data_IF_859349786305
#
_entry.id   IF_859349786305
#
_cell.length_a   1.000
_cell.length_b   1.000
_cell.length_c   1.000
_cell.angle_alpha   90.00
_cell.angle_beta   90.00
_cell.angle_gamma   90.00
#
_symmetry.space_group_name_H-M   'P 1'
#
loop_
_entity.id
_entity.type
_entity.pdbx_description
1 polymer ?
#
# COMPACT_ATOMS: atom_id res chain seq x y z
N UNK A 1 -34.13 -3.75 6.62
CA UNK A 1 -34.01 -3.48 7.42
C UNK A 1 -32.51 -4.20 7.87
N UNK A 2 -31.51 -3.20 8.15
CA UNK A 2 -30.06 -3.69 8.33
C UNK A 2 -30.22 -3.35 9.93
N UNK A 3 -29.71 -4.27 10.44
CA UNK A 3 -29.69 -4.58 11.41
C UNK A 3 -28.33 -4.29 12.09
N UNK A 4 -28.10 -2.89 12.24
CA UNK A 4 -26.50 -3.30 13.06
C UNK A 4 -26.17 -4.22 13.83
N UNK A 5 -25.46 -4.56 13.24
CA UNK A 5 -24.94 -5.68 15.05
C UNK A 5 -23.47 -4.82 15.56
N UNK A 6 -23.65 -4.30 16.37
CA UNK A 6 -23.00 -3.53 17.53
C UNK A 6 -21.51 -5.01 18.12
N UNK A 7 -20.95 -5.08 17.29
CA UNK A 7 -19.72 -5.87 17.62
C UNK A 7 -18.91 -5.35 19.40
N UNK A 8 -19.37 -6.02 20.49
CA UNK A 8 -18.70 -5.72 21.33
C UNK A 8 -17.35 -6.60 21.57
N UNK A 9 -16.51 -5.57 21.51
CA UNK A 9 -14.90 -6.07 22.04
C UNK A 9 -14.78 -6.48 23.12
N UNK A 10 -14.26 -7.44 23.67
CA UNK A 10 -14.67 -8.25 24.76
C UNK A 10 -13.00 -8.50 25.15
N UNK A 11 -11.62 -8.11 24.74
CA UNK A 11 -10.67 -7.87 24.72
C UNK A 11 -9.47 -8.76 24.13
N UNK A 12 -8.16 -8.09 24.28
CA UNK A 12 -7.31 -8.20 23.51
C UNK A 12 -6.08 -8.91 24.42
N UNK A 13 -4.79 -10.12 24.02
CA UNK A 13 -3.99 -10.31 24.54
C UNK A 13 -2.68 -10.07 23.87
N UNK A 14 -1.60 -9.67 24.79
CA UNK A 14 -0.26 -8.98 23.87
C UNK A 14 0.74 -10.18 24.14
N UNK A 15 2.07 -10.03 23.27
CA UNK A 15 3.26 -11.07 24.55
C UNK A 15 3.86 -9.71 24.49
N UNK A 16 5.46 -10.16 24.97
CA UNK A 16 6.16 -9.35 25.85
C UNK A 16 6.61 -8.51 25.22
N UNK A 17 6.51 -8.97 23.56
CA UNK A 17 6.98 -7.69 22.59
C UNK A 17 6.20 -6.30 22.35
N UNK A 18 4.56 -6.69 22.54
CA UNK A 18 3.50 -5.98 22.78
C UNK A 18 2.73 -6.30 21.36
N UNK A 19 2.87 -7.46 20.50
CA UNK A 19 2.38 -7.85 19.32
C UNK A 19 0.69 -8.87 20.08
N UNK A 20 -0.39 -8.69 19.24
CA UNK A 20 -1.51 -9.21 19.26
C UNK A 20 -1.65 -10.82 19.26
N UNK A 21 -1.81 -11.60 20.28
CA UNK A 21 -1.35 -13.10 20.05
C UNK A 21 -3.01 -13.87 19.96
N UNK A 22 -4.19 -12.87 20.99
CA UNK A 22 -5.26 -13.05 20.98
C UNK A 22 -6.43 -12.29 20.91
N UNK A 23 -7.29 -12.54 19.91
CA UNK A 23 -8.43 -11.20 19.54
C UNK A 23 -9.51 -12.11 20.17
N UNK A 24 -10.57 -11.79 20.87
CA UNK A 24 -11.84 -11.83 21.53
C UNK A 24 -13.11 -10.89 20.91
N UNK A 25 -14.24 -11.48 20.58
CA UNK A 25 -15.31 -10.39 19.87
C UNK A 25 -16.02 -11.76 20.22
N UNK A 26 -17.04 -10.56 20.93
CA UNK A 26 -18.49 -10.67 21.46
C UNK A 26 -19.93 -9.76 20.46
N UNK A 27 -20.58 -10.89 20.28
CA UNK A 27 -21.84 -10.13 19.17
C UNK A 27 -23.06 -10.55 19.81
N UNK A 28 -23.86 -9.33 20.13
CA UNK A 28 -24.93 -9.66 20.57
C UNK A 28 -25.95 -10.73 20.01
N UNK A 29 -26.31 -11.72 21.40
CA UNK A 29 -26.66 -12.94 20.59
C UNK A 29 -25.83 -14.41 20.21
N UNK A 30 -24.46 -13.91 20.02
CA UNK A 30 -23.95 -14.82 19.89
C UNK A 30 -22.70 -15.04 20.82
N UNK A 31 -22.22 -16.31 20.94
CA UNK A 31 -21.19 -16.64 21.43
C UNK A 31 -19.81 -16.18 20.93
N UNK A 32 -19.18 -15.97 22.17
CA UNK A 32 -17.92 -14.53 22.12
C UNK A 32 -16.89 -15.78 20.79
N UNK A 33 -16.10 -15.12 19.91
CA UNK A 33 -15.48 -15.29 18.64
C UNK A 33 -13.76 -14.97 19.04
N UNK A 34 -13.30 -16.25 19.09
CA UNK A 34 -11.61 -16.05 19.42
C UNK A 34 -10.57 -16.68 18.72
N UNK A 35 -9.52 -15.54 17.75
CA UNK A 35 -8.59 -15.71 17.09
C UNK A 35 -7.82 -15.75 17.39
N UNK A 36 -6.63 -16.44 16.81
CA UNK A 36 -5.23 -16.77 17.78
C UNK A 36 -3.99 -15.73 16.31
N UNK A 37 -3.02 -15.77 17.02
CA UNK A 37 -2.23 -15.26 15.69
C UNK A 37 -0.46 -15.06 16.74
N UNK A 38 -0.03 -15.96 15.42
CA UNK A 38 1.49 -16.08 16.40
C UNK A 38 2.92 -15.47 14.96
N UNK A 39 3.44 -15.22 15.63
CA UNK A 39 4.49 -13.98 15.21
C UNK A 39 6.21 -14.65 14.96
N UNK A 40 6.72 -14.68 13.86
CA UNK A 40 8.36 -15.04 14.32
C UNK A 40 9.21 -13.84 14.78
N UNK A 41 10.42 -13.97 14.76
CA UNK A 41 11.46 -13.42 15.46
C UNK A 41 11.50 -11.89 14.87
N UNK A 42 10.99 -11.33 13.56
CA UNK A 42 11.19 -10.71 12.65
C UNK A 42 10.04 -9.75 12.84
N UNK A 43 9.02 -9.32 13.91
CA UNK A 43 7.12 -9.39 14.02
C UNK A 43 6.29 -9.70 12.69
N UNK A 44 6.84 -10.75 11.84
CA UNK A 44 5.84 -11.13 11.11
C UNK A 44 4.76 -12.59 11.15
N UNK A 45 3.72 -12.22 10.84
CA UNK A 45 2.56 -12.84 11.05
C UNK A 45 2.89 -14.38 10.39
N UNK A 46 3.08 -15.36 10.71
CA UNK A 46 3.44 -16.77 10.18
C UNK A 46 2.05 -17.69 10.54
N UNK A 47 1.23 -17.49 11.61
CA UNK A 47 -0.34 -18.48 11.40
C UNK A 47 -0.96 -17.71 12.07
N UNK A 48 -2.22 -18.29 11.31
CA UNK A 48 -3.47 -17.13 11.78
C UNK A 48 -4.30 -18.50 12.12
N UNK A 49 -5.19 -18.11 13.87
CA UNK A 49 -6.38 -19.34 13.73
C UNK A 49 -7.41 -18.68 13.50
N UNK A 50 -8.96 -19.36 13.22
CA UNK A 50 -9.81 -18.46 12.71
C UNK A 50 -10.82 -18.60 14.15
N UNK A 51 -11.98 -18.92 14.50
CA UNK A 51 -12.75 -18.70 15.99
C UNK A 51 -13.27 -20.17 15.07
N UNK A 52 -13.86 -21.00 13.92
CA UNK A 52 -13.93 -21.66 13.67
C UNK A 52 -13.05 -23.00 13.34
N UNK A 53 -11.95 -22.49 13.71
CA UNK A 53 -10.77 -23.47 13.57
C UNK A 53 -9.87 -23.78 12.26
N UNK A 54 -10.26 -22.95 11.80
CA UNK A 54 -9.30 -22.62 10.10
C UNK A 54 -7.92 -21.79 10.69
N UNK A 55 -7.12 -22.28 10.19
CA UNK A 55 -5.52 -22.49 10.09
C UNK A 55 -4.83 -21.62 8.98
N UNK A 56 -4.54 -20.33 8.96
CA UNK A 56 -3.46 -19.87 7.47
C UNK A 56 -2.11 -19.85 8.12
N UNK A 57 -1.25 -20.06 6.95
CA UNK A 57 0.16 -19.70 6.87
C UNK A 57 0.46 -18.90 6.21
N UNK A 58 1.32 -18.40 6.57
CA UNK A 58 1.82 -17.36 5.55
C UNK A 58 3.34 -17.09 5.95
N UNK A 59 4.21 -17.05 4.50
CA UNK A 59 5.55 -17.29 4.33
C UNK A 59 6.30 -15.99 3.59
N UNK A 60 7.17 -15.78 3.68
CA UNK A 60 7.93 -14.25 3.52
C UNK A 60 9.18 -14.42 2.73
N UNK A 61 9.98 -13.61 2.17
CA UNK A 61 11.23 -13.99 1.48
C UNK A 61 12.12 -12.85 2.52
N UNK A 62 13.09 -13.00 2.38
CA UNK A 62 14.58 -12.13 3.17
C UNK A 62 14.32 -10.81 3.20
N UNK A 63 13.59 -10.11 2.50
CA UNK A 63 13.51 -8.50 1.79
C UNK A 63 11.82 -8.20 3.13
N UNK A 64 11.27 -9.52 3.81
CA UNK A 64 10.15 -9.37 4.90
C UNK A 64 9.18 -9.04 3.92
N UNK A 65 9.09 -9.58 2.55
CA UNK A 65 7.71 -9.45 1.81
C UNK A 65 6.82 -10.46 1.65
N UNK A 66 5.38 -10.78 1.69
CA UNK A 66 5.00 -11.89 1.99
C UNK A 66 4.91 -12.68 0.92
N UNK A 67 5.23 -13.82 0.64
CA UNK A 67 5.59 -14.34 -0.97
C UNK A 67 4.29 -15.65 -0.45
N UNK A 68 3.42 -15.74 0.32
CA UNK A 68 2.93 -16.83 0.13
C UNK A 68 1.82 -16.93 1.49
N UNK A 69 0.00 -17.07 1.08
CA UNK A 69 -0.73 -17.37 1.81
C UNK A 69 -1.22 -18.81 1.79
N UNK A 70 -1.96 -19.46 2.29
CA UNK A 70 -2.24 -20.41 2.46
C UNK A 70 -3.17 -21.17 3.57
N UNK A 71 -4.69 -21.55 3.78
CA UNK A 71 -4.78 -22.43 4.24
C UNK A 71 -4.75 -23.96 4.17
N UNK A 72 -4.04 -24.47 5.60
CA UNK A 72 -4.26 -25.81 6.17
C UNK A 72 -5.15 -26.96 6.13
N UNK A 73 -5.04 -27.53 5.07
CA UNK A 73 -6.37 -28.51 5.06
C UNK A 73 -5.51 -30.14 5.77
N UNK A 74 -6.28 -30.02 7.40
CA UNK A 74 -6.24 -31.20 7.84
C UNK A 74 -6.87 -32.31 7.58
N UNK A 75 -5.93 -33.50 6.81
CA UNK A 75 -7.00 -34.59 6.42
C UNK A 75 -7.93 -35.50 7.53
N UNK A 76 -8.02 -34.62 8.61
CA UNK A 76 -8.73 -35.50 9.72
C UNK A 76 -9.98 -35.53 9.99
N UNK A 77 -10.62 -36.13 8.65
CA UNK A 77 -12.10 -36.71 8.96
C UNK A 77 -12.07 -37.78 7.83
N UNK A 78 -12.62 -39.66 7.91
CA UNK A 78 -12.91 -39.96 7.34
C UNK A 78 -12.72 -40.64 5.65
N UNK A 79 -12.14 -41.05 4.78
CA UNK A 79 -12.64 -41.16 3.82
C UNK A 79 -13.90 -41.94 4.01
N UNK A 80 -15.14 -41.77 4.18
CA UNK A 80 -16.13 -41.57 3.51
C UNK A 80 -16.11 -42.24 1.88
N UNK A 81 -16.17 -43.41 1.32
CA UNK A 81 -16.17 -43.96 0.20
C UNK A 81 -17.29 -43.33 -0.84
N UNK A 82 -17.47 -41.97 -1.54
CA UNK A 82 -18.32 -40.68 -2.23
C UNK A 82 -18.70 -42.52 -3.07
N UNK A 83 -19.87 -42.64 -3.40
CA UNK A 83 -20.69 -43.67 -4.56
C UNK A 83 -19.65 -42.58 -5.99
N UNK A 84 -19.38 -43.19 -6.65
CA UNK A 84 -18.82 -43.13 -8.13
C UNK A 84 -19.74 -42.25 -8.45
N UNK A 85 -19.03 -40.50 -9.44
CA UNK A 85 -19.64 -39.82 -9.59
C UNK A 85 -20.32 -39.90 -11.29
N UNK A 86 -21.23 -39.32 -11.56
CA UNK A 86 -22.38 -39.89 -12.44
C UNK A 86 -21.53 -39.19 -13.43
N UNK A 87 -21.50 -39.57 -15.04
CA UNK A 87 -20.49 -39.20 -16.05
C UNK A 87 -21.18 -37.83 -16.72
N UNK A 88 -21.75 -36.97 -16.39
CA UNK A 88 -22.12 -36.03 -16.21
C UNK A 88 -22.08 -34.42 -15.36
N UNK A 89 -21.46 -35.18 -14.65
CA UNK A 89 -20.66 -33.90 -13.56
C UNK A 89 -19.42 -33.31 -14.19
N UNK A 90 -19.35 -32.39 -14.14
CA UNK A 90 -18.44 -31.07 -14.62
C UNK A 90 -17.11 -31.54 -13.84
N UNK A 91 -16.05 -31.19 -14.18
CA UNK A 91 -14.76 -31.39 -12.68
C UNK A 91 -15.17 -30.55 -12.19
N UNK A 92 -15.46 -30.32 -11.03
CA UNK A 92 -15.42 -29.24 -9.87
C UNK A 92 -13.77 -29.10 -9.94
N UNK A 93 -14.11 -27.30 -10.24
CA UNK A 93 -12.78 -26.68 -9.98
C UNK A 93 -12.20 -27.14 -8.61
N UNK A 94 -11.18 -27.12 -8.48
CA UNK A 94 -10.53 -27.82 -7.04
C UNK A 94 -10.61 -26.41 -6.09
N UNK A 95 -11.07 -26.49 -5.14
CA UNK A 95 -11.19 -25.36 -3.88
C UNK A 95 -9.76 -24.42 -3.99
N UNK A 96 -9.67 -23.21 -4.13
CA UNK A 96 -8.88 -22.09 -3.57
C UNK A 96 -8.60 -22.65 -2.66
N UNK A 97 -7.22 -22.59 -2.10
CA UNK A 97 -7.09 -22.55 -0.57
C UNK A 97 -5.47 -21.45 -0.31
N UNK A 98 -5.30 -20.59 -0.88
CA UNK A 98 -4.24 -19.95 -0.87
C UNK A 98 -3.78 -19.06 -2.09
N UNK A 99 -2.82 -18.27 -1.75
CA UNK A 99 -2.38 -17.47 -2.97
C UNK A 99 -0.72 -17.16 -2.94
N UNK A 100 0.09 -17.34 -4.24
CA UNK A 100 1.56 -16.91 -4.16
C UNK A 100 1.73 -15.40 -4.61
N UNK A 101 2.37 -14.49 -3.80
CA UNK A 101 2.72 -12.88 -4.44
C UNK A 101 3.83 -13.12 -5.57
N UNK A 102 4.24 -12.36 -5.90
CA UNK A 102 5.31 -11.75 -6.56
C UNK A 102 5.37 -10.51 -6.82
N UNK A 103 6.93 -10.04 -6.13
CA UNK A 103 7.29 -8.31 -6.48
C UNK A 103 8.10 -7.72 -7.24
N UNK A 104 8.24 -6.50 -7.75
CA UNK A 104 9.01 -6.01 -8.25
C UNK A 104 8.97 -4.71 -7.46
N UNK A 105 10.28 -4.90 -6.72
CA UNK A 105 10.78 -4.20 -5.40
C UNK A 105 9.81 -3.97 -4.15
N UNK A 106 8.92 -3.13 -3.83
CA UNK A 106 7.89 -2.72 -3.57
C UNK A 106 6.20 -3.24 -3.66
N UNK A 107 6.44 -3.14 -5.18
CA UNK A 107 4.82 -3.70 -6.41
C UNK A 107 4.47 -4.72 -6.11
N UNK A 108 3.60 -5.53 -5.74
CA UNK A 108 3.09 -6.86 -5.90
C UNK A 108 2.24 -6.63 -7.33
N UNK A 109 3.20 -7.13 -8.08
CA UNK A 109 3.13 -7.32 -9.61
C UNK A 109 2.23 -8.74 -9.95
N UNK A 110 2.12 -9.50 -9.26
CA UNK A 110 1.39 -10.88 -9.77
C UNK A 110 0.75 -11.78 -8.30
N UNK A 111 -0.27 -12.03 -7.99
CA UNK A 111 -0.86 -13.08 -7.53
C UNK A 111 -1.44 -14.35 -8.22
N UNK A 112 -1.14 -15.83 -7.71
CA UNK A 112 -1.42 -16.74 -8.57
C UNK A 112 -2.22 -17.68 -7.45
N UNK A 113 -3.23 -17.64 -7.84
CA UNK A 113 -3.85 -18.66 -6.88
C UNK A 113 -3.20 -20.36 -6.31
N UNK A 114 -3.67 -20.63 -5.28
CA UNK A 114 -3.10 -22.21 -4.60
C UNK A 114 -4.80 -22.96 -4.84
N UNK A 115 -4.33 -23.82 -5.55
CA UNK A 115 -5.80 -25.30 -5.68
C UNK A 115 -5.36 -26.50 -4.04
N UNK A 116 -6.02 -26.51 -3.99
CA UNK A 116 -5.82 -27.84 -2.79
C UNK A 116 -5.24 -28.68 -3.13
N UNK A 117 -4.68 -29.08 -4.01
CA UNK A 117 -3.07 -30.27 -4.10
C UNK A 117 -2.25 -29.26 -4.16
N UNK A 118 -1.91 -28.35 -4.13
CA UNK A 118 -0.70 -27.24 -3.67
C UNK A 118 -0.41 -27.02 -5.15
N UNK A 119 -0.97 -26.98 -6.10
CA UNK A 119 -0.98 -26.35 -7.62
C UNK A 119 -1.09 -24.96 -7.59
N UNK A 120 0.22 -24.13 -7.95
CA UNK A 120 -0.09 -22.97 -8.02
C UNK A 120 -0.23 -22.88 -9.93
N UNK A 121 -1.24 -21.87 -9.85
CA UNK A 121 -2.08 -22.04 -10.80
C UNK A 121 -2.13 -20.78 -11.81
N UNK A 122 -0.93 -20.18 -11.83
CA UNK A 122 -0.33 -19.26 -12.78
C UNK A 122 -0.77 -19.00 -13.90
N UNK A 123 -1.74 -19.50 -14.82
CA UNK A 123 -2.77 -19.43 -15.91
C UNK A 123 -4.10 -18.46 -15.63
N UNK A 124 -4.19 -18.34 -14.02
CA UNK A 124 -5.35 -17.93 -13.80
C UNK A 124 -4.64 -16.86 -12.51
N UNK A 125 -3.31 -16.30 -12.70
CA UNK A 125 -2.90 -15.43 -11.98
C UNK A 125 -3.51 -13.91 -12.52
N UNK A 126 -3.61 -12.76 -11.30
CA UNK A 126 -3.84 -11.51 -11.28
C UNK A 126 -2.75 -10.84 -11.79
N UNK A 127 -2.63 -10.33 -12.34
CA UNK A 127 -1.33 -9.00 -12.93
C UNK A 127 -2.10 -7.76 -12.34
N UNK A 128 -0.80 -6.64 -11.85
CA UNK A 128 -1.20 -5.61 -11.55
C UNK A 128 -0.13 -4.75 -11.76
N UNK A 129 -0.36 -3.70 -12.89
CA UNK A 129 0.00 -2.88 -13.75
C UNK A 129 0.56 -1.54 -12.64
N UNK A 130 1.79 -0.89 -12.65
CA UNK A 130 1.88 0.01 -12.45
C UNK A 130 2.70 0.92 -12.90
N UNK A 131 2.80 2.10 -12.88
CA UNK A 131 3.48 3.14 -13.19
C UNK A 131 4.86 3.01 -11.85
N UNK A 132 6.17 4.08 -12.77
CA UNK A 132 7.36 3.34 -12.05
C UNK A 132 6.95 4.45 -10.58
N UNK A 133 7.78 3.55 -9.74
CA UNK A 133 7.45 3.93 -8.33
C UNK A 133 6.24 4.58 -8.01
N UNK A 134 5.07 4.22 -8.02
CA UNK A 134 4.13 4.17 -7.83
C UNK A 134 3.59 2.72 -6.53
N UNK A 135 2.96 2.99 -5.60
CA UNK A 135 2.59 1.88 -4.67
C UNK A 135 0.93 1.19 -5.27
N UNK A 136 0.27 1.95 -5.48
CA UNK A 136 -1.10 2.26 -6.12
C UNK A 136 -1.02 1.84 -7.59
N UNK A 137 -1.65 0.46 -8.11
CA UNK A 137 -1.41 0.00 -9.97
C UNK A 137 -2.42 0.70 -10.37
N UNK A 138 -2.38 1.37 -11.70
CA UNK A 138 -3.16 2.04 -12.51
C UNK A 138 -4.21 1.21 -13.27
N UNK A 139 -3.80 -0.32 -13.51
CA UNK A 139 -4.80 -1.26 -13.68
C UNK A 139 -4.41 -2.64 -13.30
N UNK A 140 -5.29 -3.49 -13.70
CA UNK A 140 -5.47 -5.31 -13.50
C UNK A 140 -5.85 -5.82 -14.44
N UNK A 141 -4.71 -6.92 -15.09
CA UNK A 141 -4.93 -7.83 -16.51
C UNK A 141 -4.84 -9.17 -15.56
N UNK A 142 -5.84 -10.22 -16.09
CA UNK A 142 -6.53 -11.61 -15.26
C UNK A 142 -7.00 -11.52 -16.66
N UNK A 143 -6.82 -13.37 -16.86
CA UNK A 143 -6.90 -13.96 -17.84
C UNK A 143 -7.75 -13.38 -19.41
N UNK A 144 -6.58 -12.48 -20.26
CA UNK A 144 -6.78 -11.90 -21.24
C UNK A 144 -7.84 -10.32 -21.10
N UNK A 145 -8.75 -10.34 -19.83
CA UNK A 145 -9.40 -9.21 -19.42
C UNK A 145 -8.69 -8.33 -19.04
N UNK A 146 -8.44 -6.56 -19.43
CA UNK A 146 -7.74 -5.72 -19.11
C UNK A 146 -9.16 -4.80 -18.24
N UNK A 147 -8.54 -4.33 -16.87
CA UNK A 147 -9.36 -3.19 -16.34
C UNK A 147 -8.77 -2.29 -15.41
N UNK A 148 -9.58 -0.89 -15.89
CA UNK A 148 -8.61 -0.01 -15.36
C UNK A 148 -8.74 0.01 -13.10
N UNK A 149 -7.87 0.80 -12.97
CA UNK A 149 -8.17 1.17 -10.92
C UNK A 149 -8.65 2.15 -11.32
N UNK A 150 -9.36 2.86 -10.44
CA UNK A 150 -9.78 4.02 -10.28
C UNK A 150 -9.56 4.17 -8.44
N UNK A 151 -8.70 5.72 -8.14
CA UNK A 151 -8.32 5.98 -7.00
C UNK A 151 -8.91 6.80 -6.24
N UNK A 152 -9.25 6.56 -5.35
CA UNK A 152 -9.21 7.91 -4.13
C UNK A 152 -8.30 9.06 -4.03
N UNK A 153 -8.18 10.19 -3.33
CA UNK A 153 -6.99 11.41 -3.27
C UNK A 153 -6.14 10.60 -2.70
N UNK A 154 -5.86 9.46 -1.99
CA UNK A 154 -4.78 9.18 -1.70
C UNK A 154 -4.29 8.16 -2.19
N UNK A 155 -5.05 7.59 -3.30
CA UNK A 155 -4.48 6.40 -4.15
C UNK A 155 -5.12 4.86 -3.44
N UNK A 156 -6.18 5.07 -3.14
CA UNK A 156 -6.81 3.44 -2.65
C UNK A 156 -7.80 3.08 -3.63
N UNK A 157 -7.66 2.17 -4.13
CA UNK A 157 -8.53 1.55 -5.29
C UNK A 157 -10.04 1.62 -4.64
N UNK A 158 -10.61 2.41 -5.49
CA UNK A 158 -12.32 2.34 -5.04
C UNK A 158 -13.34 1.93 -6.15
N UNK A 159 -12.86 1.57 -7.91
CA UNK A 159 -13.29 1.23 -8.98
C UNK A 159 -12.27 0.16 -9.70
N UNK A 160 -13.00 -0.75 -10.64
CA UNK A 160 -11.89 -1.48 -11.40
C UNK A 160 -13.40 -1.42 -12.72
N UNK A 161 -12.71 -0.94 -13.58
CA UNK A 161 -13.61 -0.74 -15.02
C UNK A 161 -13.12 -1.20 -15.86
N UNK A 162 -13.98 -2.12 -17.11
CA UNK A 162 -13.48 -2.95 -18.26
C UNK A 162 -13.08 -1.70 -19.31
N UNK A 163 -12.23 -2.42 -20.08
CA UNK A 163 -12.00 -1.49 -21.09
C UNK A 163 -13.34 -0.32 -21.76
N UNK A 164 -14.47 -0.92 -21.84
CA UNK A 164 -15.60 -0.08 -22.27
C UNK A 164 -16.11 0.60 -21.30
N UNK A 165 -15.39 0.86 -20.42
CA UNK A 165 -15.53 1.69 -19.23
C UNK A 165 -17.07 1.13 -18.13
N UNK A 166 -17.65 -0.15 -18.42
CA UNK A 166 -18.13 -0.58 -16.75
C UNK A 166 -17.51 -0.64 -16.07
N UNK A 167 -18.46 -0.62 -14.87
CA UNK A 167 -17.95 -1.10 -13.55
C UNK A 167 -17.99 -2.29 -13.24
N UNK A 168 -16.92 -2.99 -13.05
CA UNK A 168 -16.99 -4.51 -12.54
C UNK A 168 -16.37 -4.78 -11.22
N UNK A 169 -16.48 -3.60 -10.67
CA UNK A 169 -16.38 -3.73 -8.70
C UNK A 169 -16.37 -2.58 -8.74
N UNK A 170 -16.78 -1.94 -7.11
CA UNK A 170 -17.04 -0.89 -6.59
C UNK A 170 -16.61 -0.66 -5.25
N UNK A 171 -16.23 -0.44 -4.12
CA UNK A 171 -15.89 -0.43 -3.12
C UNK A 171 -16.20 1.37 -2.05
N UNK A 172 -17.25 0.99 -1.31
CA UNK A 172 -17.19 2.38 -0.21
C UNK A 172 -16.49 2.01 1.09
N UNK A 173 -15.67 3.23 1.29
CA UNK A 173 -14.51 2.42 2.98
C UNK A 173 -15.32 3.50 4.03
N UNK A 174 -15.18 3.40 4.89
CA UNK A 174 -15.31 4.38 5.94
C UNK A 174 -13.72 5.11 6.24
N UNK A 175 -13.14 6.27 6.80
CA UNK A 175 -11.98 6.72 7.10
C UNK A 175 -11.50 5.89 7.39
N UNK A 176 -11.22 5.14 8.15
CA UNK A 176 -10.09 4.02 8.89
C UNK A 176 -10.47 2.69 7.79
N UNK A 177 -10.97 2.36 6.27
CA UNK A 177 -10.50 1.41 5.46
C UNK A 177 -11.16 0.20 5.71
N UNK A 178 -11.91 0.22 6.78
CA UNK A 178 -13.30 -0.98 6.62
C UNK A 178 -14.34 -0.67 5.99
N UNK A 179 -14.60 -1.47 5.06
CA UNK A 179 -15.60 -1.86 4.01
C UNK A 179 -17.62 -1.60 4.66
N UNK A 180 -17.84 -0.20 4.09
CA UNK A 180 -18.82 -0.23 4.24
C UNK A 180 -20.23 -0.86 2.98
N UNK A 181 -19.64 -0.56 2.11
CA UNK A 181 -20.63 -1.16 0.97
C UNK A 181 -19.35 -1.55 -0.28
N UNK A 182 -19.68 -3.01 -0.73
CA UNK A 182 -19.12 -3.26 -1.93
C UNK A 182 -20.16 -3.85 -3.35
N UNK A 183 -19.91 -3.54 -4.19
CA UNK A 183 -20.66 -4.61 -5.54
C UNK A 183 -19.27 -5.05 -6.40
N UNK A 184 -19.24 -5.89 -7.21
CA UNK A 184 -18.58 -7.02 -7.90
C UNK A 184 -20.10 -7.49 -9.27
N UNK A 185 -19.46 -7.48 -10.45
CA UNK A 185 -20.32 -7.36 -11.10
C UNK A 185 -20.65 -9.19 -11.62
N UNK A 186 -19.41 -9.87 -10.97
CA UNK A 186 -19.19 -11.48 -11.34
C UNK A 186 -18.36 -11.76 -9.78
N UNK A 187 -18.41 -13.04 -9.86
CA UNK A 187 -17.52 -13.70 -8.43
C UNK A 187 -16.30 -13.25 -8.38
N UNK A 188 -15.53 -13.35 -9.43
CA UNK A 188 -13.68 -13.24 -9.78
C UNK A 188 -13.67 -11.38 -10.05
N UNK A 189 -14.54 -10.85 -9.95
CA UNK A 189 -14.46 -9.03 -10.28
C UNK A 189 -14.02 -8.27 -8.80
N UNK A 190 -13.27 -8.79 -8.27
CA UNK A 190 -12.86 -8.28 -6.72
C UNK A 190 -11.46 -7.76 -6.94
N UNK A 191 -11.16 -6.78 -5.83
CA UNK A 191 -9.71 -6.19 -5.71
C UNK A 191 -9.36 -6.48 -4.16
N UNK A 192 -8.51 -6.66 -3.81
CA UNK A 192 -7.92 -6.81 -2.50
C UNK A 192 -7.25 -6.00 -2.36
N UNK A 193 -6.59 -4.48 -2.56
CA UNK A 193 -5.53 -3.92 -2.61
C UNK A 193 -6.66 -2.82 -1.59
N UNK A 194 -6.29 -2.47 -0.26
CA UNK A 194 -6.74 -1.33 0.34
C UNK A 194 -5.85 -0.04 -0.09
N UNK A 195 -5.54 0.60 1.32
CA UNK A 195 -4.83 1.67 1.53
C UNK A 195 -3.66 1.69 0.43
N UNK A 196 -2.66 2.69 0.01
CA UNK A 196 -1.63 1.99 -0.75
C UNK A 196 -0.52 1.18 0.33
N UNK A 197 0.13 0.27 -0.63
CA UNK A 197 0.75 -0.75 0.05
C UNK A 197 0.01 -1.80 0.74
N UNK A 198 -0.95 -1.72 0.99
CA UNK A 198 -2.49 -2.54 2.21
C UNK A 198 -3.06 -3.83 1.15
N UNK A 199 -2.76 -4.85 1.97
CA UNK A 199 -3.63 -6.26 0.87
C UNK A 199 -4.95 -6.53 1.92
N UNK A 200 -5.85 -6.72 1.59
CA UNK A 200 -6.96 -7.42 2.14
C UNK A 200 -6.80 -9.25 2.40
N UNK A 201 -6.61 -9.68 3.69
CA UNK A 201 -6.79 -11.06 3.95
C UNK A 201 -8.14 -11.00 4.80
N UNK A 202 -9.00 -11.78 3.34
CA UNK A 202 -10.30 -12.32 3.55
C UNK A 202 -10.66 -12.99 4.93
N UNK A 203 -9.69 -14.15 5.82
CA UNK A 203 -9.76 -14.74 6.00
C UNK A 203 -9.78 -14.41 7.80
N UNK A 204 -9.04 -13.05 7.67
CA UNK A 204 -8.85 -12.35 9.41
C UNK A 204 -9.57 -11.01 9.12
N UNK A 205 -9.69 -10.23 8.09
CA UNK A 205 -10.38 -8.89 7.58
C UNK A 205 -9.34 -7.90 7.87
N UNK A 206 -7.67 -8.44 8.21
CA UNK A 206 -6.49 -7.40 8.37
C UNK A 206 -6.11 -7.02 6.70
N UNK A 207 -5.21 -6.47 6.84
CA UNK A 207 -5.23 -5.30 5.48
C UNK A 207 -3.29 -5.91 5.82
N UNK A 208 -2.54 -6.48 5.40
CA UNK A 208 -1.29 -6.59 5.42
C UNK A 208 -0.34 -5.56 4.57
N UNK A 209 0.57 -5.20 4.87
CA UNK A 209 0.91 -3.48 5.11
C UNK A 209 2.73 -3.94 5.23
N UNK A 210 3.15 -4.67 4.38
CA UNK A 210 4.34 -5.00 4.33
C UNK A 210 5.25 -5.45 5.61
N UNK A 211 5.06 -4.64 6.52
CA UNK A 211 6.33 -4.74 7.58
C UNK A 211 4.61 -5.37 8.98
N UNK A 212 3.63 -4.34 8.64
CA UNK A 212 2.72 -4.81 9.73
C UNK A 212 1.30 -5.34 9.22
N UNK A 213 0.41 -5.44 10.27
CA UNK A 213 -0.97 -6.11 9.87
C UNK A 213 -2.01 -4.71 10.47
N UNK A 214 -2.57 -4.48 9.47
CA UNK A 214 -3.32 -3.44 9.69
C UNK A 214 -4.96 -3.73 10.11
N UNK A 215 -5.67 -3.69 11.30
CA UNK A 215 -6.79 -3.99 11.47
C UNK A 215 -8.13 -2.58 11.25
N UNK A 216 -8.45 -2.26 10.00
CA UNK A 216 -9.43 -1.32 9.90
C UNK A 216 -10.55 -1.12 10.79
N UNK A 217 -10.83 -1.88 11.71
CA UNK A 217 -12.13 -1.63 12.93
C UNK A 217 -11.68 -0.96 14.14
N UNK A 218 -10.35 -1.27 14.44
CA UNK A 218 -10.09 -0.63 15.44
C UNK A 218 -8.38 0.53 15.15
N UNK A 219 -8.77 0.38 13.96
CA UNK A 219 -7.74 1.22 13.21
C UNK A 219 -6.10 1.48 13.59
N UNK A 220 -5.74 0.83 14.05
CA UNK A 220 -4.54 0.29 14.61
C UNK A 220 -3.82 -1.06 13.91
N UNK A 221 -2.60 -0.79 13.89
CA UNK A 221 -1.28 -1.80 13.61
C UNK A 221 -1.25 -2.77 14.71
N UNK A 222 -1.60 -4.49 14.84
CA UNK A 222 -1.13 -5.51 15.28
C UNK A 222 -0.17 -5.27 16.43
N UNK A 223 0.89 -4.73 16.27
CA UNK A 223 2.67 -4.59 16.36
C UNK A 223 2.89 -3.27 16.88
N UNK A 224 3.96 -2.89 17.50
CA UNK A 224 4.35 -1.90 18.01
C UNK A 224 5.23 -1.60 16.63
N UNK A 225 5.63 -0.58 16.53
CA UNK A 225 6.50 0.40 14.75
C UNK A 225 8.00 -0.54 14.92
N UNK A 226 8.37 -1.23 13.84
CA UNK A 226 9.61 -1.71 14.12
C UNK A 226 10.92 -1.09 14.10
N UNK A 227 10.14 0.46 13.19
CA UNK A 227 11.58 1.44 13.55
C UNK A 227 11.03 2.21 15.07
N UNK A 228 10.18 1.92 15.89
CA UNK A 228 9.87 2.53 16.87
C UNK A 228 9.67 4.17 17.13
N UNK A 229 9.70 4.88 18.00
CA UNK A 229 9.38 5.88 18.03
C UNK A 229 9.85 7.16 16.76
N UNK A 230 10.70 6.50 15.84
CA UNK A 230 11.17 7.23 14.34
C UNK A 230 9.57 6.83 13.69
N UNK A 231 8.84 6.42 13.37
CA UNK A 231 7.19 6.31 13.03
C UNK A 231 6.46 6.83 13.88
N UNK A 232 6.77 7.47 14.73
CA UNK A 232 5.85 8.14 15.55
C UNK A 232 5.59 7.87 17.16
N UNK A 233 4.83 8.38 17.79
CA UNK A 233 4.30 8.90 19.23
C UNK A 233 3.47 7.62 19.33
N UNK A 234 2.67 6.79 18.68
CA UNK A 234 2.09 6.21 18.95
C UNK A 234 2.10 4.80 18.09
N UNK A 235 2.66 4.13 19.05
CA UNK A 235 3.26 2.99 17.83
C UNK A 235 2.61 2.03 17.44
N UNK A 236 1.63 1.58 17.40
CA UNK A 236 0.47 1.31 16.71
C UNK A 236 -0.24 1.60 16.26
N UNK A 237 -0.12 2.97 15.67
CA UNK A 237 -1.13 4.20 14.88
C UNK A 237 -0.75 4.03 13.47
N UNK A 238 -1.65 4.06 12.59
CA UNK A 238 -1.43 3.98 11.31
C UNK A 238 -0.99 5.65 10.73
N UNK A 239 -1.76 6.24 10.76
CA UNK A 239 -1.25 8.12 10.15
C UNK A 239 -2.15 8.83 11.16
N UNK A 240 -1.35 9.69 11.44
CA UNK A 240 -2.27 10.96 12.10
C UNK A 240 -3.33 11.71 11.33
N UNK A 241 -3.47 11.77 9.64
CA UNK A 241 -4.38 12.40 9.37
C UNK A 241 -4.71 11.40 7.70
N UNK A 242 -5.49 10.11 8.15
CA UNK A 242 -5.89 8.89 7.49
C UNK A 242 -6.25 9.92 5.54
N UNK A 243 -6.84 11.20 5.55
CA UNK A 243 -7.67 12.22 4.68
C UNK A 243 -6.06 12.57 3.62
N UNK A 244 -5.07 12.76 4.09
CA UNK A 244 -3.76 13.06 2.92
C UNK A 244 -2.54 12.50 3.18
N UNK A 245 -2.55 11.54 4.37
CA UNK A 245 -1.31 10.84 4.71
C UNK A 245 -1.47 9.32 4.30
N UNK A 246 -0.36 8.44 4.25
CA UNK A 246 -0.40 7.17 4.07
C UNK A 246 0.65 6.46 4.29
N UNK A 247 0.40 4.79 5.31
CA UNK A 247 2.01 4.50 5.42
C UNK A 247 2.12 3.31 4.60
N UNK A 248 2.61 3.49 3.53
CA UNK A 248 2.65 2.29 2.16
C UNK A 248 3.31 1.35 2.34
N UNK A 249 4.60 1.27 3.64
CA UNK A 249 5.32 0.56 4.19
C UNK A 249 4.85 -0.26 5.26
N UNK A 250 3.93 0.18 5.98
CA UNK A 250 3.96 0.03 7.49
C UNK A 250 4.74 0.22 8.15
N UNK A 251 5.48 1.92 8.28
CA UNK A 251 6.47 2.11 9.26
C UNK A 251 6.67 3.50 9.63
N UNK A 252 6.14 4.31 8.12
CA UNK A 252 5.97 5.95 8.32
C UNK A 252 4.76 6.51 7.67
N UNK A 253 3.57 7.40 8.14
CA UNK A 253 2.96 7.76 7.86
C UNK A 253 3.79 9.26 6.58
N UNK A 254 3.48 9.13 5.56
CA UNK A 254 4.15 10.28 4.68
C UNK A 254 3.02 10.89 4.04
N UNK A 255 2.54 12.21 3.66
CA UNK A 255 2.12 13.13 3.04
C UNK A 255 1.41 12.84 1.63
N UNK A 256 0.77 12.34 1.18
CA UNK A 256 0.34 11.79 -0.04
C UNK A 256 -0.05 12.50 -0.99
N UNK A 257 -0.18 14.00 -0.49
CA UNK A 257 -0.85 15.24 -0.75
C UNK A 257 0.28 16.46 -0.81
N UNK A 258 1.45 15.69 -0.42
CA UNK A 258 3.00 17.39 -0.33
C UNK A 258 3.05 17.79 -1.29
N UNK A 259 1.63 18.94 -1.79
CA UNK A 259 2.42 20.06 -2.47
C UNK A 259 2.91 20.79 -0.86
N UNK A 260 4.09 21.18 -0.50
CA UNK A 260 4.18 22.25 0.41
C UNK A 260 4.70 23.44 -0.28
N UNK A 261 4.40 24.68 0.44
CA UNK A 261 4.71 25.73 -0.42
C UNK A 261 6.44 26.15 0.83
N UNK A 262 6.95 26.11 -0.49
CA UNK A 262 8.45 26.33 0.43
C UNK A 262 9.23 27.61 -0.27
N UNK A 263 9.76 28.13 0.29
CA UNK A 263 10.69 29.35 0.01
C UNK A 263 12.34 28.96 -0.54
N UNK A 264 12.24 28.88 -2.50
CA UNK A 264 12.97 28.37 -2.77
C UNK A 264 14.50 28.50 -2.99
N UNK A 265 14.28 29.31 -1.87
CA UNK A 265 16.08 29.49 -1.38
C UNK A 265 16.46 28.28 -0.30
N UNK A 266 15.68 27.61 0.06
CA UNK A 266 16.14 26.48 1.32
C UNK A 266 16.16 25.28 0.34
N UNK A 267 15.89 25.33 -1.27
CA UNK A 267 16.00 24.25 -1.81
C UNK A 267 17.59 24.37 -2.68
N UNK A 268 18.07 22.63 -2.43
CA UNK A 268 19.55 22.53 -3.26
C UNK A 268 19.14 21.80 -4.64
N UNK A 269 19.74 22.99 -5.19
CA UNK A 269 20.19 22.32 -6.35
C UNK A 269 21.26 21.57 -6.76
N UNK A 270 21.15 20.46 -7.64
CA UNK A 270 22.24 19.42 -8.20
C UNK A 270 22.59 19.83 -9.65
N UNK A 271 22.25 20.93 -9.68
CA UNK A 271 23.03 21.27 -11.25
C UNK A 271 23.71 22.96 -11.08
N UNK A 272 24.53 22.72 -11.69
CA UNK A 272 25.53 23.97 -11.63
C UNK A 272 25.08 25.08 -12.59
N UNK A 273 25.92 26.22 -12.78
CA UNK A 273 25.44 27.76 -13.96
C UNK A 273 25.86 27.63 -15.17
N UNK A 274 26.40 25.74 -16.04
CA UNK A 274 26.79 25.52 -17.14
C UNK A 274 25.45 24.54 -17.43
N UNK A 275 25.12 23.99 -16.47
CA UNK A 275 24.31 22.97 -16.92
C UNK A 275 22.43 24.18 -16.94
N UNK A 276 22.60 25.25 -16.32
CA UNK A 276 21.38 26.12 -16.50
C UNK A 276 21.13 27.01 -17.33
N UNK A 277 20.56 27.22 -18.26
CA UNK A 277 20.20 27.98 -19.65
C UNK A 277 19.64 28.87 -18.44
N UNK A 278 20.65 30.67 -18.92
CA UNK A 278 20.34 31.48 -18.62
C UNK A 278 19.19 32.48 -19.12
N UNK A 279 19.25 32.39 -20.50
CA UNK A 279 17.96 32.47 -21.02
C UNK A 279 16.74 32.06 -20.91
N UNK A 280 16.88 30.88 -20.36
CA UNK A 280 15.61 30.11 -20.20
C UNK A 280 14.88 30.93 -18.30
N UNK A 281 16.28 30.73 -17.55
CA UNK A 281 15.54 31.36 -16.65
C UNK A 281 15.01 32.83 -16.66
N UNK A 282 15.61 33.66 -17.23
CA UNK A 282 14.94 34.59 -17.84
C UNK A 282 13.45 35.30 -18.00
N UNK A 283 13.29 34.18 -19.17
CA UNK A 283 11.98 33.83 -20.07
C UNK A 283 11.23 33.11 -18.72
N UNK A 284 10.95 32.56 -18.23
CA UNK A 284 10.33 31.94 -17.23
C UNK A 284 9.93 32.94 -16.06
N UNK A 285 11.43 33.87 -15.44
CA UNK A 285 11.27 34.31 -14.17
C UNK A 285 10.40 36.22 -15.02
N UNK A 286 10.42 36.22 -16.06
CA UNK A 286 9.44 37.67 -16.38
C UNK A 286 7.92 36.64 -16.45
N UNK A 287 7.63 35.36 -16.86
CA UNK A 287 6.33 35.04 -17.30
C UNK A 287 5.66 34.79 -15.20
N UNK A 288 6.69 34.21 -14.58
CA UNK A 288 6.14 34.92 -13.36
C UNK A 288 5.89 35.38 -12.62
N UNK A 289 6.56 37.12 -12.85
CA UNK A 289 6.56 37.74 -12.50
C UNK A 289 4.88 38.33 -12.83
N UNK A 290 4.20 37.63 -13.93
CA UNK A 290 3.35 38.53 -14.88
C UNK A 290 2.25 38.01 -14.39
N UNK A 291 2.16 36.06 -14.34
CA UNK A 291 1.50 35.24 -14.04
C UNK A 291 1.27 34.40 -12.33
N UNK A 292 2.62 35.10 -11.53
CA UNK A 292 2.35 34.15 -10.44
C UNK A 292 3.48 32.42 -10.87
N UNK A 293 3.54 32.23 -9.95
CA UNK A 293 4.31 30.44 -10.22
C UNK A 293 3.13 29.46 -10.79
N UNK A 294 3.14 28.88 -11.91
CA UNK A 294 2.35 27.53 -12.42
C UNK A 294 2.59 26.23 -11.77
N UNK A 295 0.90 26.28 -10.41
CA UNK A 295 1.14 24.87 -9.56
C UNK A 295 1.13 23.64 -10.74
N UNK A 296 0.70 23.74 -11.83
CA UNK A 296 0.40 22.14 -12.39
C UNK A 296 2.00 21.85 -12.49
N UNK A 297 2.83 22.64 -12.52
CA UNK A 297 4.53 22.33 -12.91
C UNK A 297 5.06 22.85 -11.10
N UNK A 298 4.69 21.25 -10.52
CA UNK A 298 5.86 21.74 -9.31
C UNK A 298 6.83 21.29 -9.39
N UNK A 299 7.67 21.36 -8.24
CA UNK A 299 8.76 21.15 -8.02
C UNK A 299 9.33 19.88 -7.32
N UNK A 300 9.63 18.71 -7.83
CA UNK A 300 10.10 17.65 -7.32
C UNK A 300 11.21 17.66 -6.39
N UNK A 301 11.04 17.46 -4.92
CA UNK A 301 12.13 17.15 -4.13
C UNK A 301 12.51 16.08 -3.30
N UNK A 302 13.80 15.80 -3.16
CA UNK A 302 13.96 14.92 -1.41
C UNK A 302 14.26 15.29 -0.51
N UNK A 303 13.99 15.09 0.61
CA UNK A 303 14.66 14.98 1.83
C UNK A 303 15.77 14.09 2.17
N UNK A 304 16.65 14.48 2.21
CA UNK A 304 18.03 13.49 2.35
C UNK A 304 18.61 14.01 3.77
N UNK A 305 18.57 13.18 4.66
CA UNK A 305 19.95 13.98 6.12
C UNK A 305 18.59 15.13 6.24
N UNK A 306 17.85 15.82 6.20
CA UNK A 306 17.31 17.06 6.62
C UNK A 306 17.60 18.28 5.90
N UNK A 307 18.02 17.90 4.46
CA UNK A 307 18.30 19.14 3.28
C UNK A 307 17.23 18.39 2.02
N UNK A 308 16.81 19.88 1.74
CA UNK A 308 15.60 19.63 0.54
C UNK A 308 16.46 19.70 -0.58
N UNK A 309 16.46 18.32 -1.50
CA UNK A 309 17.50 18.13 -3.05
C UNK A 309 16.56 18.58 -3.72
N UNK A 310 16.58 19.21 -4.88
CA UNK A 310 16.05 19.52 -6.28
C UNK A 310 15.70 17.98 -6.82
N UNK A 311 14.85 17.46 -7.41
CA UNK A 311 14.61 16.28 -8.04
C UNK A 311 14.73 16.79 -9.64
N UNK A 312 13.76 17.45 -10.00
CA UNK A 312 12.95 17.82 -11.39
C UNK A 312 12.78 19.39 -10.76
N UNK A 313 13.25 20.59 -11.68
CA UNK A 313 12.55 22.07 -11.85
C UNK A 313 13.75 22.63 -11.35
N UNK A 314 14.42 22.84 -11.13
CA UNK A 314 16.05 23.63 -11.01
C UNK A 314 15.88 24.70 -11.84
N UNK A 315 15.53 25.29 -12.84
CA UNK A 315 15.24 26.63 -13.85
C UNK A 315 14.37 27.36 -13.12
N UNK A 316 13.12 26.38 -13.01
CA UNK A 316 11.81 26.89 -11.99
C UNK A 316 11.79 27.60 -10.75
N UNK A 317 13.16 26.73 -10.00
CA UNK A 317 13.59 27.44 -8.80
C UNK A 317 14.45 28.41 -8.76
N UNK A 318 15.34 28.57 -9.57
CA UNK A 318 16.33 29.80 -10.33
C UNK A 318 15.36 30.79 -10.69
N UNK A 319 14.14 30.57 -11.15
CA UNK A 319 13.49 31.53 -12.09
C UNK A 319 12.78 32.13 -10.91
N UNK A 320 11.97 31.26 -9.90
CA UNK A 320 11.19 32.09 -8.84
C UNK A 320 11.84 32.73 -8.02
N UNK A 321 13.13 32.41 -7.29
CA UNK A 321 14.03 33.44 -7.02
C UNK A 321 14.29 34.54 -7.49
N UNK A 322 14.31 34.69 -8.91
CA UNK A 322 14.51 35.81 -9.64
C UNK A 322 13.56 36.53 -9.94
N UNK A 323 12.11 35.71 -10.06
CA UNK A 323 11.07 36.44 -9.81
C UNK A 323 10.58 36.98 -8.40
N UNK A 324 11.24 36.86 -7.23
CA UNK A 324 11.17 37.78 -6.58
C UNK A 324 9.69 36.97 -5.44
N UNK A 325 9.75 35.47 -5.72
CA UNK A 325 8.30 34.51 -5.11
C UNK A 325 9.11 33.56 -4.06
N UNK A 326 8.71 34.19 -2.45
CA UNK A 326 8.81 33.18 -1.41
C UNK A 326 8.22 32.41 -1.20
N UNK A 327 7.54 31.44 -1.85
CA UNK A 327 6.81 30.70 -1.47
C UNK A 327 6.42 29.91 -3.36
N UNK A 328 7.11 28.76 -2.95
CA UNK A 328 6.87 27.75 -4.53
C UNK A 328 5.51 26.27 -4.05
N UNK A 329 4.87 25.62 -4.62
CA UNK A 329 4.55 24.47 -4.92
C UNK A 329 5.57 23.35 -4.65
N UNK A 330 5.75 22.76 -3.84
CA UNK A 330 7.22 21.68 -3.84
C UNK A 330 6.59 20.13 -3.81
N UNK A 331 6.34 19.34 -4.34
CA UNK A 331 6.61 17.25 -4.18
C UNK A 331 7.00 17.16 -3.49
N UNK A 332 6.94 16.62 -2.29
CA UNK A 332 8.22 15.88 -1.99
C UNK A 332 7.88 14.35 -2.35
N UNK A 333 9.22 13.35 -2.92
CA UNK A 333 9.49 12.66 -2.85
C UNK A 333 10.02 11.83 -2.06
N UNK A 334 9.74 10.39 -1.61
CA UNK A 334 10.38 9.56 -0.91
C UNK A 334 11.26 8.68 -1.71
N UNK A 335 12.81 8.91 -1.71
CA UNK A 335 14.23 8.08 -2.14
C UNK A 335 14.43 7.22 -1.16
N UNK A 336 14.90 6.04 -1.69
CA UNK A 336 16.09 5.04 -1.21
C UNK A 336 17.58 5.66 -0.74
N UNK A 337 17.86 5.13 0.71
CA UNK A 337 19.05 5.26 1.18
C UNK A 337 20.37 5.66 0.08
N UNK A 338 20.27 4.64 -0.85
CA UNK A 338 21.24 4.62 -2.08
C UNK A 338 21.48 6.11 -3.14
N UNK A 339 19.77 6.29 -3.41
CA UNK A 339 19.62 7.64 -4.35
C UNK A 339 20.01 8.16 -3.52
N UNK A 340 19.75 8.70 -2.27
CA UNK A 340 19.77 10.07 -1.39
C UNK A 340 21.22 10.57 -0.99
N UNK A 341 22.22 9.07 -0.79
CA UNK A 341 23.46 9.68 -1.17
C UNK A 341 24.03 10.11 -2.37
N UNK A 342 23.27 9.24 -3.41
CA UNK A 342 23.72 10.00 -4.82
C UNK A 342 23.34 11.26 -5.20
N UNK A 343 22.09 11.66 -4.79
CA UNK A 343 21.48 13.10 -4.51
C UNK A 343 22.41 14.01 -3.56
N UNK A 344 22.81 13.56 -2.84
CA UNK A 344 23.65 14.52 -1.34
C UNK A 344 25.28 14.66 -3.00
N UNK A 345 25.92 13.32 -3.21
CA UNK A 345 26.72 13.83 -4.12
C UNK A 345 26.69 14.91 -5.73
N UNK A 346 25.80 14.48 -5.90
CA UNK A 346 25.81 15.61 -7.44
C UNK A 346 24.98 17.04 -6.77
N UNK A 347 24.29 17.07 -5.57
CA UNK A 347 24.38 18.64 -4.81
C UNK A 347 25.78 19.06 -4.48
N UNK A 348 26.45 18.22 -3.96
CA UNK A 348 27.83 18.80 -3.49
C UNK A 348 28.64 19.13 -4.66
N UNK A 349 28.92 18.38 -5.48
CA UNK A 349 29.40 18.88 -6.84
C UNK A 349 29.08 19.82 -7.61
N UNK A 350 27.42 19.96 -7.74
CA UNK A 350 27.16 21.27 -7.99
C UNK A 350 27.80 22.16 -7.37
N UNK A 351 28.07 22.07 -6.13
CA UNK A 351 28.44 23.46 -5.11
C UNK A 351 29.69 23.82 -5.33
N UNK A 352 30.74 22.62 -5.77
CA UNK A 352 32.27 22.96 -5.91
C UNK A 352 32.73 23.88 -7.13
N UNK A 353 32.53 24.76 -6.79
CA UNK A 353 33.09 26.16 -7.97
C UNK A 353 34.55 25.12 -8.96
N UNK A 354 33.51 24.77 -10.17
CA UNK A 354 35.21 25.00 -10.94
C UNK A 354 35.77 26.42 -10.93
N UNK A 355 36.58 26.74 -11.01
CA UNK A 355 37.11 27.80 -10.86
C UNK A 355 37.84 28.11 -12.30
#
# INVERSE_FOLDING_TARGET
MSIYHTRIYVGNKYDAQGRLIEKRVAENGFRPRTYFYYWNALNQLVRYITSQGDEWHYQYDAFGRRIRKFQVIHHDHQVETQPRPSPLSQPKSQPKIGCEYYYLGDQLIEEAPIYADGTVAFEHSTHWLYAPNQLTPTARYQQGELNYVITDQIGTPTELLAEDGTGRWRVKHNLWGSILKQYSANDDDFCNLRFPGQYLDNESGLHYNRHRYYDPNTAQYLTPDPIGLAGGFNPYGYVHNPTGWTDSLGLIGEDCCSIKNIDPKTLISRQNNNEMSGSAIKKYAKNMKENGFDVSQSIDVAIVRGKMIIIDGHHRVASAIKAGIDNIPVRINTVSPEMGEQLLIEAAEASVRYY
#
